data_IF_654034680871
#
_entry.id   IF_654034680871
#
_cell.length_a   1.000
_cell.length_b   1.000
_cell.length_c   1.000
_cell.angle_alpha   90.00
_cell.angle_beta   90.00
_cell.angle_gamma   90.00
#
_symmetry.space_group_name_H-M   'P 1'
#
loop_
_entity.id
_entity.type
_entity.pdbx_description
1 polymer ?
#
# COMPACT_ATOMS: atom_id res chain seq x y z
N UNK A 1 -10.09 -1.06 -26.12
CA UNK A 1 -9.34 -1.94 -26.70
C UNK A 1 -10.08 -3.41 -25.93
N UNK A 2 -10.88 -4.04 -26.57
CA UNK A 2 -10.89 -5.47 -26.51
C UNK A 2 -10.05 -6.31 -26.37
N UNK A 3 -9.11 -6.95 -24.76
CA UNK A 3 -8.15 -7.94 -25.06
C UNK A 3 -8.92 -9.23 -24.82
N UNK A 4 -8.82 -10.07 -26.01
CA UNK A 4 -9.66 -11.53 -26.32
C UNK A 4 -8.67 -12.43 -25.87
N UNK A 5 -6.90 -12.34 -26.21
CA UNK A 5 -6.51 -13.23 -25.84
C UNK A 5 -4.57 -12.92 -25.65
N UNK A 6 -4.10 -13.30 -24.74
CA UNK A 6 -2.44 -12.56 -24.84
C UNK A 6 -1.98 -13.23 -25.47
N UNK A 7 -1.04 -12.77 -25.78
CA UNK A 7 0.15 -13.53 -26.88
C UNK A 7 1.01 -14.15 -25.95
N UNK A 8 1.81 -15.37 -26.22
CA UNK A 8 2.70 -15.99 -25.50
C UNK A 8 3.78 -14.93 -24.59
N UNK A 9 3.95 -13.95 -25.40
CA UNK A 9 4.96 -13.42 -25.16
C UNK A 9 4.70 -12.69 -23.78
N UNK A 10 3.44 -12.23 -24.05
CA UNK A 10 3.02 -11.64 -22.68
C UNK A 10 2.42 -12.09 -21.65
N UNK A 11 1.90 -13.30 -22.07
CA UNK A 11 1.65 -14.34 -20.71
C UNK A 11 2.68 -14.75 -19.86
N UNK A 12 4.13 -15.04 -20.77
CA UNK A 12 5.54 -15.36 -20.04
C UNK A 12 5.81 -14.25 -19.09
N UNK A 13 5.52 -12.93 -19.52
CA UNK A 13 5.67 -11.51 -18.75
C UNK A 13 4.92 -11.29 -17.40
N UNK A 14 3.78 -12.10 -17.37
CA UNK A 14 3.18 -12.03 -16.11
C UNK A 14 4.13 -12.80 -14.78
N UNK A 15 4.76 -14.10 -15.05
CA UNK A 15 5.78 -14.84 -14.26
C UNK A 15 6.95 -13.68 -14.05
N UNK A 16 6.91 -12.67 -14.49
CA UNK A 16 8.24 -12.57 -14.41
C UNK A 16 7.78 -10.87 -13.39
N UNK A 17 6.56 -10.08 -13.52
CA UNK A 17 5.85 -8.93 -12.71
C UNK A 17 5.72 -10.36 -11.46
N UNK A 18 5.26 -11.17 -11.24
CA UNK A 18 4.84 -12.11 -10.37
C UNK A 18 5.84 -11.97 -9.57
N UNK A 19 7.01 -12.50 -9.75
CA UNK A 19 7.92 -13.08 -9.29
C UNK A 19 8.71 -11.61 -8.44
N UNK A 20 8.68 -10.75 -8.95
CA UNK A 20 8.92 -9.00 -8.86
C UNK A 20 8.97 -8.90 -7.86
N UNK A 21 7.04 -8.63 -7.54
CA UNK A 21 6.57 -8.45 -6.17
C UNK A 21 6.61 -9.19 -5.09
N UNK A 22 6.92 -10.47 -5.95
CA UNK A 22 6.85 -11.56 -4.41
C UNK A 22 8.36 -11.38 -3.84
N UNK A 23 9.35 -11.08 -4.62
CA UNK A 23 10.83 -10.90 -4.35
C UNK A 23 10.74 -9.26 -3.19
N UNK A 24 9.67 -8.29 -3.49
CA UNK A 24 9.77 -6.72 -2.69
C UNK A 24 9.15 -7.48 -1.63
N UNK A 25 8.30 -8.07 -1.58
CA UNK A 25 6.98 -8.45 -0.19
C UNK A 25 7.79 -9.14 0.81
N UNK A 26 8.60 -10.37 -0.15
CA UNK A 26 9.80 -10.61 0.96
C UNK A 26 11.23 -10.42 1.55
N UNK A 27 11.59 -9.43 0.34
CA UNK A 27 12.94 -8.67 1.40
C UNK A 27 12.59 -8.18 2.12
N UNK A 28 14.42 -8.43 2.87
CA UNK A 28 14.66 -8.23 4.43
C UNK A 28 15.95 -7.14 4.01
N UNK A 29 15.48 -6.66 3.06
CA UNK A 29 16.83 -5.07 3.09
C UNK A 29 16.10 -4.32 3.96
N UNK A 30 17.50 -4.14 4.47
CA UNK A 30 16.44 -2.52 5.46
C UNK A 30 16.05 -1.53 4.76
N UNK A 31 14.32 -1.11 5.44
CA UNK A 31 13.73 -0.05 4.63
C UNK A 31 14.31 1.41 4.55
N UNK A 32 13.95 1.78 3.54
CA UNK A 32 14.57 3.33 2.66
C UNK A 32 13.46 4.02 3.42
N UNK A 33 13.51 4.48 4.36
CA UNK A 33 12.92 5.18 5.05
C UNK A 33 12.48 6.73 4.63
N UNK A 34 13.82 7.91 3.65
CA UNK A 34 13.22 8.72 3.21
C UNK A 34 12.36 8.54 2.19
N UNK A 35 12.57 7.26 1.20
CA UNK A 35 12.26 7.12 0.09
C UNK A 35 10.17 7.07 0.31
N UNK A 36 10.30 6.11 1.45
CA UNK A 36 9.06 5.56 1.90
C UNK A 36 8.04 6.44 2.78
N UNK A 37 8.57 7.55 3.42
CA UNK A 37 7.82 8.54 3.82
C UNK A 37 7.41 9.63 2.87
N UNK A 38 8.76 9.62 1.85
CA UNK A 38 7.92 10.86 0.60
C UNK A 38 7.10 9.94 -0.27
N UNK A 39 7.32 9.37 -0.46
CA UNK A 39 5.98 8.12 -1.22
C UNK A 39 4.64 8.42 -0.25
N UNK A 40 4.68 8.33 0.82
CA UNK A 40 3.48 7.99 1.38
C UNK A 40 2.92 9.34 1.90
N UNK A 41 3.17 10.35 1.99
CA UNK A 41 3.02 11.71 2.36
C UNK A 41 2.47 12.18 1.24
N UNK A 42 2.93 11.46 -0.07
CA UNK A 42 2.60 12.05 -1.28
C UNK A 42 1.01 11.55 -1.55
N UNK A 43 1.37 10.65 -1.10
CA UNK A 43 0.00 9.12 -1.03
C UNK A 43 -1.18 10.08 -0.37
N UNK A 44 -0.91 10.40 0.96
CA UNK A 44 -1.97 10.84 1.53
C UNK A 44 -2.49 12.15 1.32
N UNK A 45 -1.52 12.75 0.78
CA UNK A 45 -2.19 13.96 -0.11
C UNK A 45 -3.20 13.62 -0.89
N UNK A 46 -2.77 12.63 -2.14
CA UNK A 46 -4.20 12.37 -3.30
C UNK A 46 -4.71 12.06 -2.22
N UNK A 47 -5.20 11.07 -1.74
CA UNK A 47 -5.98 11.16 -0.45
C UNK A 47 -6.95 12.21 -0.20
N UNK A 48 -6.16 13.86 -0.09
CA UNK A 48 -7.09 14.81 1.03
C UNK A 48 -6.63 14.73 2.42
N UNK A 49 -5.52 13.64 3.09
CA UNK A 49 -5.45 13.59 4.21
C UNK A 49 -3.69 14.31 4.49
N UNK A 50 -3.92 15.27 5.90
CA UNK A 50 -2.92 16.15 5.95
C UNK A 50 -1.97 15.16 7.25
N UNK A 51 -0.73 14.86 6.99
CA UNK A 51 -0.08 14.62 7.17
C UNK A 51 0.87 15.43 8.20
N UNK A 52 0.79 15.22 9.72
CA UNK A 52 1.26 15.63 10.68
C UNK A 52 2.62 14.99 11.36
N UNK A 53 2.51 13.84 11.42
CA UNK A 53 3.20 12.80 12.17
C UNK A 53 3.35 11.66 11.20
N UNK A 54 4.98 11.00 10.99
CA UNK A 54 5.01 9.25 10.50
C UNK A 54 5.62 8.80 11.90
N UNK A 55 5.05 7.55 11.20
CA UNK A 55 5.29 6.43 12.96
C UNK A 55 5.66 5.13 11.95
N UNK A 56 6.97 4.59 12.43
CA UNK A 56 7.44 3.29 11.91
C UNK A 56 7.01 2.43 12.83
N UNK A 57 6.55 1.59 12.72
CA UNK A 57 6.21 0.37 12.96
C UNK A 57 7.38 -0.56 13.14
N UNK A 58 7.50 -1.41 14.11
CA UNK A 58 8.61 -2.56 14.04
C UNK A 58 7.90 -3.81 13.17
N UNK A 59 6.89 -4.17 13.71
CA UNK A 59 5.82 -5.30 13.23
C UNK A 59 4.48 -4.88 12.47
N UNK A 60 3.94 -5.63 11.60
CA UNK A 60 2.54 -5.54 10.93
C UNK A 60 1.71 -5.17 12.17
N UNK A 61 1.94 -5.68 13.43
CA UNK A 61 0.90 -5.83 13.93
C UNK A 61 0.38 -4.43 15.08
N UNK A 62 2.38 -4.24 15.28
CA UNK A 62 2.36 -2.96 15.92
C UNK A 62 1.60 -1.81 14.60
N UNK A 63 2.20 -1.72 13.25
CA UNK A 63 1.35 -0.62 12.26
C UNK A 63 -0.22 -1.16 12.48
N UNK A 64 -1.02 -2.08 12.85
CA UNK A 64 -2.19 -2.26 12.85
C UNK A 64 -2.40 -1.40 14.11
N UNK A 65 -2.30 -1.65 14.99
CA UNK A 65 -2.28 -1.20 16.41
C UNK A 65 -2.00 0.26 16.57
N UNK A 66 -1.41 0.86 16.01
CA UNK A 66 -0.59 2.38 16.02
C UNK A 66 -1.74 2.97 14.93
N UNK A 67 -2.56 2.68 14.39
CA UNK A 67 -3.79 2.82 12.65
C UNK A 67 -4.71 2.75 14.03
N UNK A 68 -5.14 1.56 14.41
CA UNK A 68 -6.62 1.65 15.73
C UNK A 68 -6.43 2.94 16.86
N UNK A 69 -5.41 3.05 17.05
CA UNK A 69 -5.03 4.00 18.22
C UNK A 69 -5.27 5.46 17.78
N UNK A 70 -4.74 5.68 16.80
CA UNK A 70 -5.06 7.03 15.70
C UNK A 70 -6.53 7.65 15.21
N UNK A 71 -7.43 6.33 15.16
CA UNK A 71 -8.79 6.30 14.58
C UNK A 71 -9.76 6.61 16.32
N UNK A 72 -9.15 5.76 17.50
CA UNK A 72 -9.65 5.65 18.68
C UNK A 72 -9.44 7.15 19.27
N UNK A 73 -8.72 7.58 19.26
CA UNK A 73 -8.28 9.03 19.06
C UNK A 73 -9.05 10.13 18.24
N UNK A 74 -9.14 10.12 17.57
CA UNK A 74 -9.98 10.94 16.76
C UNK A 74 -11.51 10.73 17.12
N UNK A 75 -11.67 9.81 17.40
CA UNK A 75 -13.71 9.09 17.26
C UNK A 75 -13.51 9.82 19.11
N UNK A 76 -13.03 9.98 20.33
CA UNK A 76 -12.41 10.43 21.27
C UNK A 76 -12.88 11.67 21.20
N UNK A 77 -12.42 12.56 20.62
CA UNK A 77 -12.28 14.07 20.16
C UNK A 77 -13.36 14.12 19.51
N UNK A 78 -13.92 13.59 18.79
CA UNK A 78 -15.34 13.95 18.33
C UNK A 78 -16.44 14.17 19.11
N UNK A 79 -17.64 14.77 19.03
CA UNK A 79 -18.59 14.98 19.45
C UNK A 79 -19.59 14.03 18.96
N UNK A 80 -20.35 13.62 19.80
CA UNK A 80 -21.70 12.46 18.93
C UNK A 80 -22.27 12.86 17.80
N UNK A 81 -22.50 13.96 17.64
CA UNK A 81 -23.41 14.50 16.51
C UNK A 81 -22.66 14.44 14.77
N UNK A 82 -21.30 15.19 15.32
CA UNK A 82 -20.22 15.44 14.71
C UNK A 82 -19.70 13.65 13.74
N UNK A 83 -19.30 12.49 14.51
CA UNK A 83 -18.91 11.54 14.82
C UNK A 83 -20.13 11.07 13.53
N UNK A 84 -20.80 10.87 13.29
CA UNK A 84 -22.17 10.56 12.34
C UNK A 84 -22.30 10.71 10.65
N UNK A 85 -21.56 12.12 10.85
CA UNK A 85 -21.60 12.84 9.61
C UNK A 85 -20.02 12.88 8.91
N UNK A 86 -19.01 12.90 9.50
CA UNK A 86 -17.84 12.70 9.29
C UNK A 86 -17.49 11.34 9.29
N UNK A 87 -18.08 10.52 9.77
CA UNK A 87 -17.71 9.10 9.85
C UNK A 87 -17.74 8.71 8.89
N UNK A 88 -19.60 8.81 7.72
CA UNK A 88 -20.04 8.48 6.87
C UNK A 88 -19.18 9.01 5.43
N UNK A 89 -18.84 10.39 5.55
CA UNK A 89 -18.36 10.70 4.45
C UNK A 89 -16.82 10.57 4.39
N UNK A 90 -16.28 10.51 5.81
CA UNK A 90 -14.42 9.81 5.38
C UNK A 90 -14.54 8.55 5.36
N UNK A 91 -15.19 8.04 5.76
CA UNK A 91 -15.74 6.19 5.69
C UNK A 91 -15.95 6.56 4.09
N UNK A 92 -16.53 6.80 3.58
CA UNK A 92 -17.26 6.64 2.09
C UNK A 92 -15.89 6.57 0.99
N UNK A 93 -14.92 8.61 1.46
CA UNK A 93 -13.80 9.31 0.85
C UNK A 93 -13.06 7.88 0.60
N UNK A 94 -12.30 7.84 2.12
CA UNK A 94 -11.16 7.18 2.43
C UNK A 94 -11.44 5.70 2.32
N UNK A 95 -12.80 5.06 2.13
CA UNK A 95 -12.53 3.29 1.84
C UNK A 95 -12.60 3.62 0.31
N UNK A 96 -13.23 4.64 -0.64
CA UNK A 96 -13.36 4.59 -1.72
C UNK A 96 -11.56 4.33 -2.22
N UNK A 97 -11.20 5.61 -1.65
CA UNK A 97 -9.66 5.68 -1.89
C UNK A 97 -8.66 4.81 -1.65
N UNK A 98 -8.70 4.22 -0.46
CA UNK A 98 -8.19 3.59 -0.12
C UNK A 98 -8.44 1.53 -0.39
N UNK A 99 -9.24 1.63 -0.82
CA UNK A 99 -10.20 0.46 -1.13
C UNK A 99 -9.50 -0.50 -2.52
N UNK A 100 -9.42 0.71 -3.51
CA UNK A 100 -8.98 0.58 -4.58
C UNK A 100 -7.33 0.83 -4.62
N UNK A 101 -7.06 1.25 -3.41
CA UNK A 101 -5.46 1.64 -3.50
C UNK A 101 -4.56 0.52 -2.54
N UNK A 102 -5.08 0.16 -1.73
CA UNK A 102 -5.04 -1.42 -0.51
C UNK A 102 -5.13 -2.40 -0.77
N UNK A 103 -5.88 -3.22 -1.89
CA UNK A 103 -5.62 -4.10 -2.58
C UNK A 103 -4.38 -4.76 -2.95
N UNK A 104 -3.84 -5.36 -2.26
CA UNK A 104 -2.61 -6.45 -2.24
C UNK A 104 -1.49 -5.75 -3.07
N UNK A 105 -0.42 -6.33 -3.28
CA UNK A 105 0.67 -6.58 -4.18
C UNK A 105 0.67 -6.91 -5.64
N UNK A 106 -0.42 -8.07 -5.13
CA UNK A 106 -0.86 -8.52 -6.40
C UNK A 106 -1.99 -7.95 -7.31
N UNK A 107 -2.43 -7.24 -7.09
CA UNK A 107 -2.87 -5.92 -7.98
C UNK A 107 -2.23 -4.80 -8.38
N UNK A 108 -1.03 -4.19 -7.58
CA UNK A 108 0.08 -3.40 -8.23
C UNK A 108 0.56 -3.99 -9.49
N UNK A 109 1.14 -5.40 -9.05
CA UNK A 109 1.62 -5.94 -9.80
C UNK A 109 1.01 -6.10 -11.47
N UNK A 110 -0.48 -6.52 -11.33
CA UNK A 110 -1.07 -6.67 -12.43
C UNK A 110 -1.27 -5.38 -13.13
N UNK A 111 -1.79 -4.41 -12.57
CA UNK A 111 -2.35 -2.98 -12.93
C UNK A 111 -0.78 -2.44 -13.45
N UNK A 112 0.88 -2.49 -12.94
CA UNK A 112 1.98 -1.92 -13.48
C UNK A 112 2.12 -2.77 -14.83
N UNK A 113 1.66 -3.95 -14.73
CA UNK A 113 1.63 -5.09 -16.20
C UNK A 113 0.71 -4.92 -17.10
N UNK A 114 -0.58 -4.29 -16.85
CA UNK A 114 -1.42 -4.15 -17.91
C UNK A 114 -0.99 -2.49 -18.37
N UNK A 115 -0.87 -1.66 -17.64
CA UNK A 115 -0.21 -0.59 -17.99
C UNK A 115 1.08 -0.31 -19.24
N UNK A 116 2.19 -1.65 -18.92
CA UNK A 116 3.68 -1.66 -19.37
C UNK A 116 3.23 -2.78 -20.75
N UNK A 117 2.65 -3.65 -20.06
CA UNK A 117 2.27 -5.29 -21.64
C UNK A 117 1.29 -4.64 -22.40
N UNK A 118 -0.18 -4.40 -21.81
CA UNK A 118 -1.34 -3.87 -22.26
C UNK A 118 -1.49 -2.74 -23.03
N UNK A 119 -0.57 -1.90 -22.53
CA UNK A 119 -0.76 -0.42 -23.06
C UNK A 119 -1.93 0.44 -22.54
N UNK A 120 -2.64 -0.15 -21.56
CA UNK A 120 -3.63 0.35 -20.68
C UNK A 120 -3.49 1.71 -20.11
N UNK A 121 -4.30 2.76 -20.33
CA UNK A 121 -3.55 3.73 -20.27
C UNK A 121 -4.74 4.32 -19.03
N UNK A 122 -4.08 4.70 -17.53
CA UNK A 122 -5.07 5.08 -16.60
C UNK A 122 -4.92 6.80 -16.79
N UNK A 123 -5.94 7.11 -16.35
CA UNK A 123 -5.95 8.51 -15.60
C UNK A 123 -4.95 9.13 -14.92
N UNK A 124 -4.05 10.51 -14.96
CA UNK A 124 -3.20 10.70 -13.99
C UNK A 124 -3.20 10.58 -12.51
N UNK A 125 -4.21 10.68 -12.17
CA UNK A 125 -4.56 10.64 -10.56
C UNK A 125 -3.93 9.15 -10.43
N UNK A 126 -4.51 7.97 -11.12
CA UNK A 126 -4.59 6.60 -10.86
C UNK A 126 -3.03 6.36 -11.38
N UNK A 127 -2.73 6.71 -12.27
CA UNK A 127 -1.11 6.23 -12.74
C UNK A 127 0.01 6.93 -11.65
N UNK A 128 -0.71 7.67 -11.11
CA UNK A 128 0.62 8.60 -9.74
C UNK A 128 0.18 7.90 -8.90
N UNK A 129 -1.14 7.21 -8.62
CA UNK A 129 -1.26 6.45 -6.70
C UNK A 129 -0.34 4.83 -7.34
N UNK A 130 -0.84 4.40 -8.58
CA UNK A 130 0.12 3.16 -8.85
C UNK A 130 1.68 3.52 -8.74
N UNK A 131 2.26 4.42 -9.22
CA UNK A 131 3.93 4.64 -9.05
C UNK A 131 3.71 5.08 -7.28
N UNK A 132 3.33 6.08 -6.72
CA UNK A 132 3.49 5.95 -5.27
C UNK A 132 3.53 4.04 -4.87
N UNK A 133 1.97 3.57 -4.83
CA UNK A 133 2.39 2.21 -4.40
C UNK A 133 3.33 1.48 -4.45
N UNK A 134 4.09 1.27 -5.69
CA UNK A 134 5.16 0.70 -5.84
C UNK A 134 6.48 1.25 -5.61
N UNK A 135 6.66 2.56 -5.25
CA UNK A 135 7.25 3.32 -4.72
C UNK A 135 7.36 2.80 -2.71
N UNK A 136 6.20 2.43 -2.68
CA UNK A 136 6.28 1.80 -1.09
C UNK A 136 6.33 0.50 -0.97
N UNK A 137 6.08 -0.37 -2.09
CA UNK A 137 5.83 -1.34 -2.17
C UNK A 137 8.08 -2.11 -1.95
N UNK A 138 8.45 -0.83 -3.04
CA UNK A 138 10.24 -1.04 -3.42
C UNK A 138 11.10 -0.52 -1.75
N UNK A 139 10.13 0.11 -1.13
CA UNK A 139 10.99 1.02 0.29
C UNK A 139 10.87 0.34 1.74
N UNK A 140 9.38 0.39 1.95
CA UNK A 140 8.75 -0.62 3.00
C UNK A 140 8.22 -2.13 2.98
N UNK A 141 7.48 -2.52 4.17
CA UNK A 141 6.90 -3.32 3.53
C UNK A 141 5.32 -3.32 3.55
N UNK A 142 4.70 -2.28 4.89
CA UNK A 142 3.23 -1.87 4.77
C UNK A 142 3.26 -0.39 5.28
N UNK A 143 1.72 0.44 4.39
CA UNK A 143 1.60 1.26 4.97
C UNK A 143 0.12 1.40 5.62
N UNK A 144 0.06 2.01 6.58
CA UNK A 144 -1.27 2.67 6.70
C UNK A 144 -1.55 4.14 6.81
N UNK A 145 -2.51 4.91 6.38
CA UNK A 145 -3.13 5.99 6.62
C UNK A 145 -3.81 6.31 7.24
N UNK A 146 -3.30 6.93 8.35
CA UNK A 146 -4.90 7.40 9.45
C UNK A 146 -4.81 8.80 9.60
N UNK A 147 -6.18 9.38 10.22
CA UNK A 147 -6.34 10.94 10.39
C UNK A 147 -4.85 11.24 10.77
N UNK A 148 -4.55 12.22 10.56
CA UNK A 148 -3.01 13.43 10.43
C UNK A 148 -1.82 12.34 10.64
N UNK A 149 -2.02 11.08 10.60
CA UNK A 149 -0.51 10.49 10.66
C UNK A 149 -0.21 9.56 9.17
N UNK A 150 0.74 9.51 8.99
CA UNK A 150 1.27 7.53 8.42
C UNK A 150 1.72 7.31 9.01
N UNK A 151 1.82 5.59 8.95
CA UNK A 151 2.67 5.05 9.76
C UNK A 151 2.88 3.81 8.66
N UNK A 152 4.31 3.77 8.67
CA UNK A 152 5.14 2.77 7.71
C UNK A 152 5.54 1.21 8.55
N UNK A 153 5.83 0.32 7.89
CA UNK A 153 6.23 -0.65 8.75
C UNK A 153 7.49 -0.55 8.05
N UNK A 154 8.09 -1.40 8.89
CA UNK A 154 10.25 -1.79 8.40
C UNK A 154 9.62 -3.35 7.95
N UNK A 155 10.68 -3.38 7.17
CA UNK A 155 10.66 -4.92 6.48
C UNK A 155 11.15 -6.11 7.90
N UNK A 156 10.97 -7.33 7.44
CA UNK A 156 11.22 -8.30 8.31
C UNK A 156 12.74 -9.07 8.34
N UNK A 157 13.51 -9.23 9.38
CA UNK A 157 14.79 -9.62 9.03
C UNK A 157 14.86 -10.77 8.56
N UNK A 158 14.25 -11.54 8.88
CA UNK A 158 13.87 -12.71 8.01
C UNK A 158 13.18 -13.35 7.25
N UNK A 159 13.09 -13.57 5.83
CA UNK A 159 11.74 -14.53 5.48
C UNK A 159 12.48 -15.75 4.70
N UNK A 160 11.53 -16.51 5.31
CA UNK A 160 11.83 -18.39 4.69
C UNK A 160 10.85 -18.62 3.86
N UNK A 161 10.92 -18.89 2.61
CA UNK A 161 10.07 -19.09 1.48
C UNK A 161 10.26 -20.92 0.94
N UNK A 162 9.04 -21.86 1.60
CA UNK A 162 9.02 -22.89 0.68
C UNK A 162 8.13 -23.15 -0.71
N UNK A 163 8.67 -23.76 -1.76
CA UNK A 163 7.36 -24.21 -2.69
C UNK A 163 6.61 -22.71 -3.13
N UNK A 164 7.37 -21.68 -2.91
CA UNK A 164 6.61 -20.14 -3.12
C UNK A 164 5.59 -19.70 -2.27
N UNK A 165 5.95 -20.46 -0.93
CA UNK A 165 4.72 -20.37 -0.07
C UNK A 165 5.80 -19.72 1.08
N UNK A 166 5.42 -18.49 1.88
CA UNK A 166 5.80 -17.56 3.00
C UNK A 166 5.67 -19.18 3.97
N UNK A 167 6.65 -19.20 4.66
CA UNK A 167 6.43 -20.29 5.59
C UNK A 167 7.50 -20.24 7.02
N UNK A 168 7.72 -18.92 7.42
CA UNK A 168 8.78 -18.17 8.57
C UNK A 168 8.88 -16.99 8.23
N UNK A 169 8.45 -15.71 9.22
CA UNK A 169 9.22 -14.31 9.02
C UNK A 169 8.89 -13.92 10.35
N UNK A 170 10.35 -13.57 10.62
CA UNK A 170 10.82 -12.81 12.17
C UNK A 170 10.99 -11.54 12.06
N UNK A 171 10.65 -10.75 13.08
CA UNK A 171 10.77 -9.12 13.21
C UNK A 171 11.76 -8.72 14.22
N UNK A 172 12.56 -8.07 13.99
CA UNK A 172 13.16 -7.12 15.31
C UNK A 172 12.58 -6.82 16.52
#
# INVERSE_FOLDING_TARGET
>A
MKIEKLTPEREAQIAVYRDRYFALATSTERADRPRAEAAARAMAEIAGVKVNSVVWAATPQDGQREYENAWASLRASLGASLRASLWASLWASLWASLRDSLRDSDWTAFYIYAQEQLAVVYDERSANVLRLHNEIAASCFALWIAPGTVILCERPTKCEVVGGKLVNVEWE
#
